data_IF_758415704602
#
_entry.id   IF_758415704602
#
_cell.length_a   1.000
_cell.length_b   1.000
_cell.length_c   1.000
_cell.angle_alpha   90.00
_cell.angle_beta   90.00
_cell.angle_gamma   90.00
#
_symmetry.space_group_name_H-M   'P 1'
#
loop_
_entity.id
_entity.type
_entity.pdbx_description
1 polymer ?
#
# COMPACT_ATOMS: atom_id res chain seq x y z
N UNK A 1 -20.21 -12.06 -2.60
CA UNK A 1 -19.25 -11.56 -2.43
C UNK A 1 -19.03 -10.18 -2.92
N UNK A 2 -18.80 -8.93 -2.38
CA UNK A 2 -19.08 -7.47 -2.84
C UNK A 2 -17.65 -7.15 -2.13
N UNK A 3 -16.92 -6.48 -3.41
CA UNK A 3 -15.82 -5.95 -3.50
C UNK A 3 -15.98 -4.74 -3.34
N UNK A 4 -15.14 -3.75 -2.59
CA UNK A 4 -15.19 -2.37 -2.91
C UNK A 4 -13.65 -2.27 -2.87
N UNK A 5 -13.80 -0.96 -4.20
CA UNK A 5 -12.08 -0.46 -5.00
C UNK A 5 -11.79 0.18 -4.34
N UNK A 6 -11.00 0.89 -3.54
CA UNK A 6 -10.43 2.43 -2.89
C UNK A 6 -9.30 2.97 -3.64
N UNK A 7 -9.67 3.90 -4.71
CA UNK A 7 -8.97 4.67 -5.64
C UNK A 7 -8.66 5.79 -4.56
N UNK A 8 -6.94 5.86 -4.58
CA UNK A 8 -6.24 7.14 -4.10
C UNK A 8 -5.59 8.13 -5.00
N UNK A 9 -5.94 9.33 -5.58
CA UNK A 9 -5.88 9.88 -6.47
C UNK A 9 -5.04 11.35 -6.19
N UNK A 10 -4.37 12.40 -6.75
CA UNK A 10 -4.20 13.33 -6.58
C UNK A 10 -3.31 14.43 -7.86
N UNK A 11 -4.33 15.29 -8.39
CA UNK A 11 -4.06 16.23 -9.58
C UNK A 11 -3.68 15.13 -10.71
N UNK A 12 -4.74 14.17 -10.82
CA UNK A 12 -5.11 13.35 -12.34
C UNK A 12 -5.94 12.94 -12.36
N UNK A 13 -6.63 14.07 -13.07
CA UNK A 13 -8.43 14.00 -13.38
C UNK A 13 -8.67 12.76 -14.60
N UNK A 14 -7.64 12.99 -15.84
CA UNK A 14 -8.25 12.14 -16.42
C UNK A 14 -7.34 10.73 -16.24
N UNK A 15 -6.50 10.29 -15.54
CA UNK A 15 -6.23 8.83 -14.77
C UNK A 15 -7.53 8.40 -13.73
N UNK A 16 -7.70 9.40 -13.25
CA UNK A 16 -8.76 8.96 -12.33
C UNK A 16 -9.94 8.82 -13.14
N UNK A 17 -10.40 9.15 -14.52
CA UNK A 17 -11.75 8.99 -15.07
C UNK A 17 -11.13 7.61 -16.18
N UNK A 18 -9.87 7.39 -16.54
CA UNK A 18 -9.57 5.96 -17.28
C UNK A 18 -9.77 4.78 -16.19
N UNK A 19 -9.12 5.29 -15.22
CA UNK A 19 -9.38 4.16 -13.77
C UNK A 19 -10.92 3.54 -13.47
N UNK A 20 -11.78 4.81 -13.46
CA UNK A 20 -13.28 4.54 -13.31
C UNK A 20 -13.81 3.54 -14.48
N UNK A 21 -13.60 4.01 -15.38
CA UNK A 21 -13.62 3.65 -16.48
C UNK A 21 -13.53 2.39 -16.58
N UNK A 22 -12.50 1.82 -16.21
CA UNK A 22 -11.92 0.72 -16.46
C UNK A 22 -12.47 -0.18 -15.92
N UNK A 23 -12.95 -0.05 -14.38
CA UNK A 23 -13.51 -0.27 -13.09
C UNK A 23 -14.86 -1.00 -13.39
N UNK A 24 -15.72 0.03 -13.84
CA UNK A 24 -16.85 0.16 -14.25
C UNK A 24 -17.26 -0.48 -15.49
N UNK A 25 -16.23 -0.83 -16.48
CA UNK A 25 -16.42 -1.89 -17.57
C UNK A 25 -16.00 -3.01 -17.05
N UNK A 26 -15.78 -3.09 -16.19
CA UNK A 26 -15.34 -5.18 -15.86
C UNK A 26 -16.44 -5.92 -16.39
N UNK A 27 -16.35 -6.94 -16.47
CA UNK A 27 -17.64 -7.99 -16.23
C UNK A 27 -18.44 -8.36 -15.11
N UNK A 28 -17.85 -8.78 -14.01
CA UNK A 28 -18.41 -8.20 -12.68
C UNK A 28 -18.24 -6.59 -12.07
N UNK A 29 -18.99 -6.05 -11.74
CA UNK A 29 -18.60 -4.85 -11.43
C UNK A 29 -18.33 -4.51 -9.90
N UNK A 30 -17.66 -3.60 -9.43
CA UNK A 30 -17.33 -3.24 -7.53
C UNK A 30 -18.43 -3.23 -7.45
N UNK A 31 -18.73 -3.41 -6.25
CA UNK A 31 -19.72 -3.43 -5.35
C UNK A 31 -20.15 -1.96 -4.69
N UNK A 32 -19.03 -1.31 -4.86
CA UNK A 32 -18.89 0.44 -4.39
C UNK A 32 -17.63 0.68 -5.12
N UNK A 33 -16.98 2.08 -5.15
CA UNK A 33 -16.01 2.38 -5.60
C UNK A 33 -15.73 3.82 -4.73
N UNK A 34 -14.64 4.00 -4.04
CA UNK A 34 -14.42 4.97 -3.15
C UNK A 34 -12.95 5.61 -3.42
N UNK A 35 -13.64 6.86 -3.79
CA UNK A 35 -11.98 7.90 -4.60
C UNK A 35 -11.94 9.03 -3.20
N UNK A 36 -10.51 8.84 -2.93
CA UNK A 36 -10.02 9.40 -1.75
C UNK A 36 -8.89 10.56 -2.68
N UNK A 37 -9.33 12.20 -2.61
CA UNK A 37 -8.86 12.79 -3.65
C UNK A 37 -7.55 13.77 -2.63
N UNK A 38 -6.37 13.59 -3.02
CA UNK A 38 -5.43 14.62 -2.23
C UNK A 38 -5.20 15.91 -2.93
N UNK A 39 -5.48 16.23 -3.66
CA UNK A 39 -5.28 17.18 -4.85
C UNK A 39 -5.36 18.48 -3.72
N UNK A 40 -4.34 19.45 -3.91
CA UNK A 40 -4.27 20.84 -3.33
C UNK A 40 -4.92 21.68 -4.19
N UNK A 41 -4.88 21.58 -5.27
CA UNK A 41 -6.06 22.61 -6.15
C UNK A 41 -7.35 22.34 -6.04
N UNK A 42 -7.99 23.28 -5.76
CA UNK A 42 -9.68 22.98 -5.22
C UNK A 42 -10.64 22.68 -6.43
N UNK A 43 -10.15 23.59 -7.61
CA UNK A 43 -10.53 23.23 -9.19
C UNK A 43 -10.24 21.56 -9.30
N UNK A 44 -8.97 21.20 -9.31
CA UNK A 44 -8.78 20.03 -9.43
C UNK A 44 -9.78 19.02 -8.65
N UNK A 45 -9.96 19.64 -7.26
CA UNK A 45 -10.53 18.56 -6.37
C UNK A 45 -12.53 18.62 -7.42
N UNK A 46 -12.64 19.61 -7.48
CA UNK A 46 -13.81 20.18 -8.03
C UNK A 46 -14.12 19.20 -9.47
N UNK A 47 -13.03 18.97 -10.45
CA UNK A 47 -13.48 18.36 -11.54
C UNK A 47 -13.38 16.67 -11.47
N UNK A 48 -12.25 16.52 -10.25
CA UNK A 48 -12.55 15.15 -9.92
C UNK A 48 -13.76 14.19 -9.11
N UNK A 49 -14.69 15.66 -8.25
CA UNK A 49 -15.74 15.23 -7.96
C UNK A 49 -17.22 15.36 -8.99
N UNK A 50 -16.70 16.08 -9.93
CA UNK A 50 -17.70 15.90 -11.32
C UNK A 50 -17.43 14.36 -12.12
N UNK A 51 -16.27 14.29 -12.16
CA UNK A 51 -16.31 12.94 -12.75
C UNK A 51 -16.61 12.00 -11.65
N UNK A 52 -16.40 11.78 -10.63
CA UNK A 52 -16.68 10.84 -9.65
C UNK A 52 -18.45 10.25 -9.78
N UNK A 53 -19.21 11.62 -9.47
CA UNK A 53 -20.49 11.77 -10.33
C UNK A 53 -21.14 11.14 -11.14
N UNK A 54 -20.49 10.59 -12.42
CA UNK A 54 -20.79 10.25 -13.47
C UNK A 54 -20.91 8.40 -13.45
N UNK A 55 -20.12 8.17 -12.60
CA UNK A 55 -20.25 6.81 -12.20
C UNK A 55 -20.89 6.48 -11.15
N UNK A 56 -21.76 4.92 -11.37
CA UNK A 56 -22.89 4.29 -10.11
C UNK A 56 -22.19 4.40 -8.68
N UNK A 57 -22.59 4.18 -7.43
CA UNK A 57 -22.35 3.76 -6.57
C UNK A 57 -20.65 3.78 -6.46
N UNK A 58 -20.49 4.95 -6.65
CA UNK A 58 -19.14 5.57 -6.67
C UNK A 58 -19.06 6.92 -4.92
N UNK A 59 -18.32 6.66 -4.05
CA UNK A 59 -18.43 7.90 -2.97
C UNK A 59 -16.67 8.53 -3.35
N UNK A 60 -16.96 10.20 -3.49
CA UNK A 60 -15.78 11.04 -3.10
C UNK A 60 -15.04 11.47 -1.76
N UNK A 61 -14.24 11.49 -1.69
CA UNK A 61 -13.63 11.94 -0.62
C UNK A 61 -12.77 12.96 -0.84
N UNK A 62 -12.78 14.19 -0.09
CA UNK A 62 -11.65 15.11 -0.18
C UNK A 62 -10.64 14.23 0.88
N UNK A 63 -8.96 13.90 0.20
CA UNK A 63 -8.67 13.64 0.67
C UNK A 63 -7.22 14.03 2.14
N UNK A 64 -6.27 13.94 3.28
CA UNK A 64 -6.18 14.37 4.53
C UNK A 64 -4.62 14.87 3.90
N UNK A 65 -4.33 15.00 2.62
CA UNK A 65 -3.23 15.35 2.44
C UNK A 65 -1.72 15.38 3.09
N UNK A 66 -2.02 14.01 3.81
CA UNK A 66 -0.46 13.59 4.53
C UNK A 66 0.02 12.49 3.98
N UNK A 67 -0.16 11.70 2.66
CA UNK A 67 0.97 10.99 2.29
C UNK A 67 0.10 9.90 1.63
N UNK A 68 0.37 8.92 1.05
CA UNK A 68 -0.39 7.77 0.22
C UNK A 68 -0.67 7.04 1.32
N UNK A 69 -0.37 6.96 2.03
CA UNK A 69 -0.78 5.75 3.21
C UNK A 69 -1.64 6.34 3.96
N UNK A 70 -2.02 8.31 4.32
CA UNK A 70 -3.20 8.32 5.01
C UNK A 70 -4.67 8.72 4.35
N UNK A 71 -3.73 8.55 2.79
CA UNK A 71 -5.41 8.87 1.47
C UNK A 71 -5.47 7.70 1.53
N UNK A 72 -5.14 6.21 1.56
CA UNK A 72 -5.71 5.03 1.55
C UNK A 72 -6.47 4.40 2.72
N UNK A 73 -6.03 5.16 3.98
CA UNK A 73 -6.71 4.93 5.32
C UNK A 73 -7.76 5.66 5.03
N UNK A 74 -7.97 6.93 4.31
CA UNK A 74 -9.15 8.01 4.70
C UNK A 74 -10.60 7.31 3.74
N UNK A 75 -9.37 6.42 2.01
CA UNK A 75 -10.45 5.62 0.98
C UNK A 75 -11.06 4.21 1.74
N UNK A 76 -10.53 3.81 2.47
CA UNK A 76 -10.64 2.33 3.36
C UNK A 76 -11.67 2.25 4.36
N UNK A 77 -11.40 3.45 5.36
CA UNK A 77 -12.17 3.83 6.78
C UNK A 77 -13.82 3.94 6.10
N UNK A 78 -13.74 4.69 5.28
CA UNK A 78 -15.57 4.70 4.56
C UNK A 78 -16.00 3.93 3.94
N UNK A 79 -15.42 2.37 3.71
CA UNK A 79 -16.09 1.10 3.55
C UNK A 79 -16.53 0.46 4.72
N UNK A 80 -15.83 0.49 6.18
CA UNK A 80 -16.75 0.35 7.34
C UNK A 80 -17.71 0.23 7.31
N UNK A 81 -18.83 1.44 6.86
CA UNK A 81 -19.94 1.51 6.94
C UNK A 81 -20.79 0.75 5.80
N UNK A 82 -20.08 0.28 4.54
CA UNK A 82 -20.90 -0.14 3.92
C UNK A 82 -20.40 -1.82 4.09
N UNK A 83 -21.52 -2.17 3.21
CA UNK A 83 -21.47 -3.79 3.31
C UNK A 83 -20.16 -4.64 2.57
N UNK A 84 -19.07 -4.86 2.90
CA UNK A 84 -18.30 -5.02 2.07
C UNK A 84 -17.42 -6.10 2.61
N UNK A 85 -17.23 -6.82 1.77
CA UNK A 85 -16.04 -8.00 2.11
C UNK A 85 -14.91 -8.54 1.88
N UNK A 86 -14.54 -7.89 0.87
CA UNK A 86 -13.51 -7.55 0.37
C UNK A 86 -13.14 -6.01 -0.06
N UNK A 87 -11.84 -5.77 0.07
CA UNK A 87 -11.13 -4.23 -0.53
C UNK A 87 -10.04 -4.58 -1.47
N UNK A 88 -10.04 -3.95 -2.79
CA UNK A 88 -8.99 -3.92 -3.72
C UNK A 88 -8.98 -2.49 -3.19
N UNK A 89 -7.33 -2.12 -3.56
CA UNK A 89 -6.56 -0.92 -3.70
C UNK A 89 -6.28 -0.78 -5.27
N UNK A 90 -6.63 0.12 -5.74
CA UNK A 90 -6.26 0.59 -7.08
C UNK A 90 -5.76 1.83 -7.37
N UNK A 91 -4.67 2.19 -8.02
CA UNK A 91 -4.70 3.25 -7.93
C UNK A 91 -4.38 4.18 -9.01
N UNK A 92 -4.77 5.65 -9.21
CA UNK A 92 -5.52 6.41 -10.19
C UNK A 92 -5.01 6.15 -11.59
N UNK A 93 -3.62 5.76 -11.68
CA UNK A 93 -3.39 5.53 -13.16
C UNK A 93 -3.39 4.05 -13.50
N UNK A 94 -3.94 3.00 -13.03
CA UNK A 94 -4.59 1.71 -13.15
C UNK A 94 -5.54 1.55 -13.93
N UNK A 95 -5.70 0.76 -15.20
CA UNK A 95 -6.61 0.24 -15.66
C UNK A 95 -6.96 -1.32 -15.30
N UNK A 96 -7.52 -1.70 -14.38
CA UNK A 96 -7.89 -3.39 -14.18
C UNK A 96 -8.86 -3.90 -15.62
N UNK A 97 -7.92 -5.15 -15.40
CA UNK A 97 -8.28 -6.04 -17.07
C UNK A 97 -9.95 -6.28 -16.90
N UNK A 98 -11.11 -6.63 -17.83
CA UNK A 98 -11.97 -6.87 -17.35
C UNK A 98 -12.73 -7.68 -16.62
N UNK A 99 -11.98 -8.77 -16.97
CA UNK A 99 -11.99 -9.76 -15.68
C UNK A 99 -11.39 -9.70 -14.07
N UNK A 100 -11.17 -9.08 -13.76
CA UNK A 100 -10.32 -9.04 -12.74
C UNK A 100 -11.07 -9.13 -11.65
N UNK A 101 -12.45 -8.52 -11.34
CA UNK A 101 -13.09 -8.80 -10.34
C UNK A 101 -14.00 -9.88 -10.24
N UNK A 102 -14.48 -10.53 -11.68
CA UNK A 102 -14.76 -11.80 -11.54
C UNK A 102 -13.78 -12.82 -11.27
N UNK A 103 -12.29 -12.68 -11.90
CA UNK A 103 -11.59 -13.64 -11.35
C UNK A 103 -11.22 -13.97 -9.91
N UNK A 104 -11.10 -12.45 -9.23
CA UNK A 104 -11.16 -12.50 -7.68
C UNK A 104 -12.16 -13.15 -6.69
N UNK A 105 -13.28 -12.94 -7.08
CA UNK A 105 -14.54 -13.04 -6.79
C UNK A 105 -14.71 -14.95 -6.93
N UNK A 106 -14.34 -15.63 -8.56
CA UNK A 106 -13.81 -17.03 -8.55
C UNK A 106 -12.61 -17.53 -7.48
N UNK A 107 -11.82 -16.87 -7.23
CA UNK A 107 -10.34 -17.03 -6.64
C UNK A 107 -11.03 -17.66 -5.42
N UNK A 108 -11.65 -16.23 -4.81
CA UNK A 108 -11.99 -16.56 -3.25
C UNK A 108 -13.23 -17.29 -2.88
N UNK A 109 -14.23 -18.18 -4.13
CA UNK A 109 -15.16 -18.88 -3.77
C UNK A 109 -14.30 -20.74 -3.86
N UNK A 110 -13.66 -20.88 -4.32
CA UNK A 110 -12.88 -21.96 -4.14
C UNK A 110 -12.55 -22.20 -3.10
N UNK A 111 -12.25 -21.18 -1.74
CA UNK A 111 -11.71 -21.30 -1.00
C UNK A 111 -12.59 -21.14 0.62
N UNK A 112 -12.90 -22.13 1.69
CA UNK A 112 -13.15 -22.30 3.00
C UNK A 112 -13.54 -20.89 2.94
N UNK A 113 -15.05 -20.58 3.84
CA UNK A 113 -15.20 -19.50 4.30
C UNK A 113 -14.09 -19.20 5.09
N UNK A 114 -13.45 -19.94 6.52
CA UNK A 114 -12.66 -19.35 7.43
C UNK A 114 -11.05 -19.25 6.81
N UNK A 115 -10.74 -20.02 5.76
CA UNK A 115 -9.95 -19.63 5.04
C UNK A 115 -9.77 -18.22 3.85
N UNK A 116 -10.80 -17.71 3.38
CA UNK A 116 -11.01 -16.55 2.64
C UNK A 116 -10.86 -15.46 4.21
N UNK A 117 -11.23 -15.56 5.19
CA UNK A 117 -11.40 -14.72 5.76
C UNK A 117 -9.71 -13.26 6.28
N UNK A 118 -8.70 -14.31 6.16
CA UNK A 118 -7.43 -14.70 6.81
C UNK A 118 -6.31 -14.66 5.01
N UNK A 119 -7.16 -14.31 3.79
CA UNK A 119 -6.19 -14.91 2.88
C UNK A 119 -6.27 -13.37 1.97
N UNK A 120 -5.53 -12.59 2.05
CA UNK A 120 -4.89 -11.99 1.05
C UNK A 120 -4.56 -12.34 -0.33
N UNK A 121 -5.34 -11.84 -1.61
CA UNK A 121 -4.72 -12.51 -3.16
C UNK A 121 -4.36 -11.13 -3.64
N UNK A 122 -2.78 -11.55 -4.53
CA UNK A 122 -2.25 -10.04 -5.42
C UNK A 122 -2.21 -10.99 -6.66
N UNK A 123 -2.03 -10.40 -7.88
CA UNK A 123 -2.34 -10.28 -9.17
C UNK A 123 -0.71 -9.72 -9.85
N UNK A 124 -0.91 -9.56 -11.14
CA UNK A 124 -0.04 -8.78 -11.68
C UNK A 124 -0.07 -7.89 -12.36
N UNK A 125 1.33 -6.60 -12.72
CA UNK A 125 1.14 -5.14 -12.86
C UNK A 125 1.71 -5.35 -14.40
N UNK A 126 1.20 -4.67 -15.20
CA UNK A 126 2.20 -4.60 -16.32
C UNK A 126 2.11 -3.07 -16.94
N UNK A 127 3.29 -2.63 -16.98
CA UNK A 127 4.05 -1.07 -16.97
C UNK A 127 3.16 -0.72 -18.61
N UNK A 128 3.92 0.58 -18.73
CA UNK A 128 3.32 1.12 -20.18
C UNK A 128 4.37 0.31 -21.39
N UNK A 129 5.73 -0.38 -20.54
CA UNK A 129 6.72 -0.74 -21.61
C UNK A 129 6.37 -2.19 -21.56
N UNK A 130 5.17 -2.97 -21.07
CA UNK A 130 5.12 -4.44 -20.81
C UNK A 130 6.20 -5.25 -20.10
N UNK A 131 6.63 -4.38 -19.49
CA UNK A 131 7.56 -5.01 -17.66
C UNK A 131 6.33 -5.47 -16.99
N UNK A 132 6.74 -7.16 -16.44
CA UNK A 132 5.54 -7.44 -15.21
C UNK A 132 6.03 -7.07 -13.91
N UNK A 133 5.27 -6.26 -12.97
CA UNK A 133 5.38 -6.55 -11.58
C UNK A 133 4.92 -8.00 -11.17
N UNK A 134 5.19 -8.79 -10.53
CA UNK A 134 5.11 -9.98 -9.54
C UNK A 134 5.37 -9.56 -8.07
N UNK A 135 4.27 -10.37 -7.33
CA UNK A 135 4.45 -10.80 -5.88
C UNK A 135 5.74 -10.97 -5.80
N UNK A 136 6.29 -10.55 -4.84
CA UNK A 136 7.49 -11.05 -4.02
C UNK A 136 7.77 -11.60 -2.81
N UNK A 137 8.88 -11.33 -2.40
CA UNK A 137 9.48 -11.65 -0.80
C UNK A 137 10.53 -10.53 -0.33
N UNK A 138 10.49 -10.22 0.74
CA UNK A 138 11.65 -9.28 0.98
C UNK A 138 12.78 -10.02 1.56
N UNK A 139 13.77 -9.78 0.52
CA UNK A 139 15.67 -10.59 1.51
C UNK A 139 15.77 -10.00 2.92
N UNK A 140 16.41 -10.71 3.39
CA UNK A 140 17.19 -10.19 4.52
C UNK A 140 17.71 -8.69 4.61
N UNK A 141 18.05 -8.12 3.77
CA UNK A 141 18.48 -6.25 3.31
C UNK A 141 17.59 -6.19 3.03
N UNK A 142 16.17 -6.11 2.92
CA UNK A 142 14.91 -5.59 2.61
C UNK A 142 14.78 -5.40 1.23
N UNK A 143 15.27 -5.61 0.15
CA UNK A 143 14.95 -5.86 -1.09
C UNK A 143 14.04 -6.57 -1.27
N UNK A 144 13.08 -5.93 -2.77
CA UNK A 144 12.29 -7.02 -3.30
C UNK A 144 13.06 -8.28 -4.20
N UNK A 145 12.80 -9.23 -3.85
CA UNK A 145 13.12 -10.54 -4.45
C UNK A 145 12.20 -11.59 -5.08
N UNK A 146 12.08 -11.89 -6.54
CA UNK A 146 11.27 -13.03 -6.97
C UNK A 146 11.23 -13.98 -6.42
N UNK A 147 9.98 -14.46 -6.54
CA UNK A 147 9.92 -16.16 -5.52
C UNK A 147 8.86 -16.46 -6.16
N UNK A 148 9.63 -18.18 -6.15
CA UNK A 148 7.89 -19.42 -6.76
C UNK A 148 7.55 -19.91 -5.10
N UNK A 149 7.99 -19.43 -4.69
CA UNK A 149 7.23 -19.72 -2.78
C UNK A 149 6.38 -18.80 -2.80
N UNK A 150 5.23 -19.04 -1.67
CA UNK A 150 4.62 -18.31 -1.25
C UNK A 150 5.26 -17.19 -1.25
N UNK A 151 4.24 -16.03 -1.44
CA UNK A 151 4.76 -14.18 -1.54
C UNK A 151 4.67 -13.41 -0.15
N UNK A 152 5.45 -12.27 0.36
CA UNK A 152 5.27 -12.20 1.48
C UNK A 152 4.94 -10.39 0.97
N UNK A 153 4.90 -9.99 -0.18
CA UNK A 153 4.23 -8.89 -0.43
C UNK A 153 3.31 -8.67 -1.44
N UNK A 154 2.54 -7.92 -1.46
CA UNK A 154 1.16 -7.47 -2.99
C UNK A 154 2.24 -6.72 -3.98
N UNK A 155 1.61 -6.64 -4.81
CA UNK A 155 1.22 -6.20 -6.54
C UNK A 155 0.20 -4.90 -5.81
N UNK A 156 0.14 -4.27 -5.24
CA UNK A 156 -0.39 -3.41 -3.98
C UNK A 156 -2.10 -2.67 -5.01
N UNK A 157 -1.45 -2.45 -6.60
CA UNK A 157 -2.95 -2.21 -7.40
C UNK A 157 -3.54 -3.33 -8.11
N UNK A 158 -2.86 -4.44 -7.73
CA UNK A 158 -3.81 -5.44 -8.53
C UNK A 158 -3.69 -6.37 -6.85
N UNK A 159 -4.37 -6.33 -5.92
CA UNK A 159 -4.30 -7.00 -4.48
C UNK A 159 -5.98 -6.64 -4.22
N UNK A 160 -6.38 -7.40 -3.53
CA UNK A 160 -7.30 -7.66 -2.45
C UNK A 160 -7.25 -8.01 -1.15
N UNK A 161 -7.78 -7.45 0.00
CA UNK A 161 -8.13 -7.68 1.35
C UNK A 161 -9.46 -8.07 1.91
N UNK A 162 -9.65 -9.12 2.68
CA UNK A 162 -10.65 -9.34 3.47
C UNK A 162 -11.42 -7.99 4.08
N UNK A 163 -12.13 -7.52 4.39
CA UNK A 163 -12.18 -6.42 4.84
C UNK A 163 -12.38 -6.10 6.56
N UNK A 164 -12.33 -7.17 7.07
CA UNK A 164 -12.06 -7.29 8.13
C UNK A 164 -10.60 -7.02 8.57
N UNK A 165 -9.73 -7.46 7.77
CA UNK A 165 -8.15 -6.72 8.29
C UNK A 165 -8.26 -5.58 8.46
N UNK A 166 -8.70 -4.34 7.94
CA UNK A 166 -9.18 -3.51 8.18
C UNK A 166 -9.52 -2.72 9.00
N UNK A 167 -10.19 -3.41 10.13
CA UNK A 167 -10.48 -3.35 11.30
C UNK A 167 -10.16 -3.39 12.49
N UNK A 168 -8.90 -4.12 12.12
CA UNK A 168 -7.36 -4.42 13.00
C UNK A 168 -6.51 -3.59 12.74
N UNK A 169 -6.13 -3.46 11.91
CA UNK A 169 -4.99 -2.40 11.03
C UNK A 169 -5.13 -1.33 10.03
N UNK A 170 -4.31 -0.74 9.90
CA UNK A 170 -4.02 0.31 9.31
C UNK A 170 -2.97 1.06 8.05
N UNK A 171 -2.89 1.07 7.03
CA UNK A 171 -1.47 1.88 6.57
C UNK A 171 -1.42 2.77 7.57
N UNK A 172 0.59 2.03 7.60
CA UNK A 172 1.23 3.18 8.01
C UNK A 172 2.04 4.61 8.12
N UNK A 173 1.04 5.34 8.35
CA UNK A 173 1.22 7.16 8.22
C UNK A 173 2.57 7.49 8.18
N UNK A 174 3.70 7.06 8.79
CA UNK A 174 5.45 6.94 9.37
C UNK A 174 5.72 6.94 7.76
N UNK A 175 5.30 6.09 6.83
CA UNK A 175 5.75 6.00 5.75
C UNK A 175 5.52 7.11 4.64
N UNK A 176 6.16 7.59 4.30
CA UNK A 176 5.31 8.51 3.38
C UNK A 176 5.11 8.13 1.89
N UNK A 177 6.32 7.00 1.04
CA UNK A 177 6.16 6.63 -0.16
C UNK A 177 7.71 5.43 -0.37
N UNK A 178 6.74 4.40 -0.45
CA UNK A 178 7.11 3.08 -1.24
C UNK A 178 8.07 1.94 0.36
N UNK A 179 7.68 0.88 -0.06
CA UNK A 179 7.44 0.09 1.17
C UNK A 179 6.52 -0.17 1.95
N UNK A 180 5.53 0.81 2.26
CA UNK A 180 4.05 0.76 2.52
C UNK A 180 3.20 -0.58 2.42
N UNK A 181 3.14 -1.15 1.46
CA UNK A 181 2.77 -2.50 1.00
C UNK A 181 3.44 -3.67 1.75
N UNK A 182 4.76 -3.44 1.76
CA UNK A 182 5.46 -4.36 2.26
C UNK A 182 5.59 -4.57 3.75
N UNK A 183 5.04 -3.83 4.40
CA UNK A 183 5.08 -2.85 5.69
C UNK A 183 3.90 -3.83 6.34
N UNK A 184 2.73 -3.29 5.20
CA UNK A 184 1.49 -4.33 5.72
C UNK A 184 1.64 -4.99 5.47
N UNK A 185 1.94 -5.79 4.92
CA UNK A 185 1.89 -7.23 4.28
C UNK A 185 2.80 -7.94 5.41
N UNK A 186 3.94 -7.53 6.01
CA UNK A 186 4.50 -7.73 7.39
C UNK A 186 4.09 -7.90 8.49
N UNK A 187 3.17 -7.26 8.25
CA UNK A 187 2.00 -6.89 9.76
C UNK A 187 0.33 -8.04 9.27
N UNK A 188 0.36 -8.36 8.29
CA UNK A 188 -0.78 -9.22 7.76
C UNK A 188 0.18 -10.81 7.95
N UNK A 189 1.16 -10.88 7.86
CA UNK A 189 1.64 -12.26 7.91
C UNK A 189 1.71 -12.50 9.39
N UNK A 190 2.14 -11.09 10.10
CA UNK A 190 2.53 -11.81 11.84
C UNK A 190 1.14 -11.66 12.66
N UNK A 191 0.05 -11.01 11.89
CA UNK A 191 -1.59 -11.65 12.19
C UNK A 191 -1.97 -12.74 11.61
N UNK A 192 -1.29 -13.70 11.33
CA UNK A 192 -1.69 -14.92 10.67
C UNK A 192 -2.31 -15.06 9.21
N UNK A 193 -2.65 -14.05 8.50
CA UNK A 193 -2.88 -13.69 7.22
C UNK A 193 -1.48 -14.60 6.11
N UNK A 194 -2.56 -15.37 5.45
CA UNK A 194 -1.95 -15.72 4.06
C UNK A 194 -1.89 -15.20 2.56
N UNK A 195 -1.16 -14.47 2.51
CA UNK A 195 -0.94 -13.95 0.76
C UNK A 195 -0.71 -14.98 -0.04
N UNK A 196 -1.72 -15.01 -1.46
CA UNK A 196 -1.68 -15.88 -2.79
C UNK A 196 -2.13 -15.25 -3.98
N UNK A 197 -0.38 -16.15 -4.67
CA UNK A 197 -0.66 -15.37 -6.07
C UNK A 197 -1.67 -15.88 -6.70
N UNK A 198 -2.34 -15.22 -7.26
CA UNK A 198 -3.55 -15.36 -8.31
C UNK A 198 -3.00 -14.43 -9.78
N UNK A 199 -2.37 -15.10 -10.54
CA UNK A 199 -1.82 -14.43 -12.34
C UNK A 199 -3.14 -14.21 -13.02
N UNK A 200 -4.20 -14.55 -12.38
CA UNK A 200 -5.32 -14.39 -13.25
C UNK A 200 -6.18 -12.68 -12.89
N UNK A 201 -5.79 -12.32 -11.79
CA UNK A 201 -5.87 -10.65 -11.28
C UNK A 201 -4.88 -9.94 -12.10
N UNK A 202 -5.44 -8.98 -13.27
CA UNK A 202 -4.41 -8.74 -14.16
C UNK A 202 -4.75 -7.11 -14.08
N UNK A 203 -3.83 -6.42 -14.01
CA UNK A 203 -4.09 -4.66 -14.34
C UNK A 203 -2.69 -4.17 -15.18
N UNK A 204 -2.86 -3.20 -15.65
CA UNK A 204 -2.29 -2.17 -16.55
C UNK A 204 -2.02 -0.86 -16.16
N UNK A 205 -0.51 -0.44 -15.84
CA UNK A 205 -0.21 1.04 -15.64
C UNK A 205 -0.32 1.82 -17.14
N UNK A 206 -1.06 2.86 -16.91
CA UNK A 206 -1.41 3.72 -17.83
C UNK A 206 -0.79 5.03 -17.98
N UNK A 207 -0.32 5.21 -16.50
CA UNK A 207 1.13 6.92 -16.86
C UNK A 207 2.82 6.08 -16.03
N UNK A 208 3.34 6.70 -16.48
CA UNK A 208 4.65 7.07 -15.48
C UNK A 208 5.33 7.72 -14.92
N UNK A 209 4.30 8.97 -14.88
CA UNK A 209 4.54 10.21 -14.10
C UNK A 209 4.45 9.97 -12.51
N UNK A 210 5.47 10.11 -11.97
CA UNK A 210 5.30 10.02 -10.66
C UNK A 210 5.10 12.09 -9.86
N UNK A 211 4.34 11.29 -9.36
CA UNK A 211 3.89 12.70 -7.99
C UNK A 211 4.81 13.08 -7.25
N UNK A 212 5.99 12.80 -7.54
CA UNK A 212 7.51 13.35 -6.10
C UNK A 212 8.10 13.91 -7.36
N UNK A 213 7.82 15.03 -7.58
CA UNK A 213 8.23 16.33 -8.58
C UNK A 213 9.30 16.72 -7.60
N UNK A 214 9.55 16.83 -6.40
CA UNK A 214 10.65 17.47 -5.88
C UNK A 214 12.04 17.26 -6.64
N UNK A 215 13.19 18.18 -6.24
CA UNK A 215 14.56 18.16 -6.41
C UNK A 215 15.03 16.65 -5.61
N UNK A 216 16.00 16.46 -6.08
CA UNK A 216 16.82 15.40 -5.62
C UNK A 216 17.90 15.78 -4.58
N UNK A 217 18.78 14.92 -3.92
CA UNK A 217 20.19 15.58 -3.26
C UNK A 217 21.25 14.87 -4.29
N UNK A 218 22.02 16.18 -4.38
CA UNK A 218 23.49 15.55 -4.30
C UNK A 218 23.90 14.27 -5.27
N UNK A 219 22.60 14.53 -6.23
CA UNK A 219 22.44 13.23 -7.71
C UNK A 219 21.90 12.17 -7.01
N UNK A 220 21.23 11.90 -6.10
CA UNK A 220 19.88 10.86 -5.87
C UNK A 220 18.64 11.92 -5.63
N UNK A 221 18.08 11.14 -6.20
CA UNK A 221 16.46 11.55 -6.93
C UNK A 221 15.92 11.08 -5.87
N UNK A 222 14.57 12.17 -5.73
CA UNK A 222 13.67 12.54 -4.39
C UNK A 222 13.32 10.91 -4.52
N UNK A 223 12.55 10.14 -5.60
CA UNK A 223 12.03 8.61 -5.52
C UNK A 223 13.02 8.28 -4.49
N UNK A 224 14.74 7.90 -5.04
CA UNK A 224 15.31 7.07 -4.74
C UNK A 224 15.48 7.56 -3.05
N UNK A 225 15.79 8.84 -2.75
CA UNK A 225 15.47 9.24 -0.83
C UNK A 225 14.16 8.76 -0.59
N UNK A 226 13.36 8.39 -0.74
CA UNK A 226 11.92 7.82 -0.48
C UNK A 226 11.84 6.73 -0.22
N UNK A 227 12.54 5.67 -1.27
CA UNK A 227 12.53 4.38 -1.25
C UNK A 227 13.37 4.30 -0.51
N UNK A 228 15.28 3.99 0.25
CA UNK A 228 15.58 3.81 1.00
C UNK A 228 15.32 4.32 2.38
N UNK A 229 14.78 5.79 2.51
CA UNK A 229 14.81 5.71 3.99
C UNK A 229 13.34 4.56 4.60
N UNK A 230 12.52 4.52 3.49
CA UNK A 230 11.54 3.76 3.65
C UNK A 230 11.69 2.39 4.09
N UNK A 231 12.83 1.86 2.97
CA UNK A 231 13.65 0.63 2.97
C UNK A 231 14.02 0.80 4.55
N UNK A 232 14.50 1.52 5.28
CA UNK A 232 15.37 1.24 6.77
C UNK A 232 14.40 1.63 7.34
N UNK A 233 13.52 2.22 7.40
CA UNK A 233 12.07 2.10 8.64
C UNK A 233 11.47 0.66 8.79
N UNK A 234 11.06 0.30 7.55
CA UNK A 234 10.96 -1.23 7.11
C UNK A 234 11.37 -2.52 7.95
N UNK A 235 12.95 -2.40 7.60
CA UNK A 235 13.59 -3.10 7.98
C UNK A 235 14.37 -2.95 9.31
N UNK A 236 14.24 -1.90 10.03
CA UNK A 236 14.61 -1.78 11.37
C UNK A 236 12.98 -2.44 12.13
N UNK A 237 11.92 -2.24 11.64
CA UNK A 237 10.52 -2.46 12.34
C UNK A 237 10.14 -3.82 12.23
N UNK A 238 10.31 -4.51 10.92
CA UNK A 238 10.52 -5.70 11.08
C UNK A 238 11.47 -6.67 12.25
N UNK A 239 12.50 -6.22 12.41
CA UNK A 239 13.36 -6.83 13.20
C UNK A 239 13.11 -6.48 15.03
N UNK A 240 12.77 -5.07 14.61
CA UNK A 240 12.33 -4.56 16.25
C UNK A 240 11.07 -5.11 16.62
N UNK A 241 10.43 -4.59 15.58
CA UNK A 241 8.82 -4.78 16.21
C UNK A 241 7.65 -6.03 16.08
N UNK A 242 8.13 -6.37 14.72
CA UNK A 242 7.35 -7.55 13.88
C UNK A 242 7.45 -8.74 14.36
N UNK A 243 9.09 -9.05 14.04
CA UNK A 243 9.46 -10.42 14.50
C UNK A 243 11.13 -9.92 15.13
N UNK A 244 10.55 -10.07 16.48
CA UNK A 244 11.97 -9.38 17.13
C UNK A 244 13.08 -10.04 17.27
N UNK A 245 14.50 -9.67 16.37
CA UNK A 245 15.91 -10.47 16.72
C UNK A 245 16.87 -9.48 16.43
N UNK A 246 17.37 -9.41 18.00
CA UNK A 246 18.21 -8.55 17.94
C UNK A 246 19.69 -8.86 17.11
N UNK A 247 19.87 -9.85 16.84
CA UNK A 247 20.78 -10.19 16.24
C UNK A 247 20.74 -10.26 14.65
N UNK A 248 19.44 -10.12 14.26
CA UNK A 248 19.19 -9.81 12.53
C UNK A 248 18.95 -8.28 12.20
N UNK A 249 18.41 -7.92 13.79
CA UNK A 249 18.50 -6.08 13.72
C UNK A 249 20.35 -5.50 13.48
N UNK A 250 20.87 -5.72 14.44
CA UNK A 250 22.32 -5.72 13.98
C UNK A 250 23.00 -5.64 12.79
N UNK A 251 22.88 -6.71 12.57
CA UNK A 251 23.35 -7.32 11.16
C UNK A 251 22.72 -6.49 9.96
N UNK A 252 21.28 -5.85 10.08
CA UNK A 252 20.97 -5.70 8.86
C UNK A 252 21.57 -4.19 9.16
N UNK A 253 21.22 -3.80 10.18
CA UNK A 253 21.74 -2.12 10.38
C UNK A 253 23.03 -1.86 9.64
N UNK A 254 24.22 -2.70 9.95
CA UNK A 254 25.45 -2.99 9.78
C UNK A 254 25.97 -2.98 8.28
N UNK A 255 24.87 -3.88 7.75
CA UNK A 255 25.22 -4.13 6.12
C UNK A 255 23.95 -3.41 5.60
N UNK A 256 22.74 -2.14 6.03
CA UNK A 256 22.54 -1.22 5.44
C UNK A 256 23.47 0.16 5.43
N UNK A 257 23.99 0.17 6.58
CA UNK A 257 25.20 1.73 6.72
C UNK A 257 26.26 1.19 6.00
N UNK A 258 26.65 0.37 5.83
CA UNK A 258 27.91 0.22 4.82
C UNK A 258 27.87 0.09 3.35
N UNK A 259 26.86 -0.85 3.19
CA UNK A 259 26.13 -0.93 1.73
C UNK A 259 26.11 0.51 0.86
N UNK A 260 24.62 1.64 1.91
CA UNK A 260 24.73 2.73 1.28
C UNK A 260 25.48 3.43 1.35
N UNK A 261 26.56 3.69 2.54
CA UNK A 261 27.62 4.52 2.44
C UNK A 261 28.82 3.96 1.24
N UNK A 262 28.98 2.70 0.89
CA UNK A 262 29.61 2.47 -0.37
C UNK A 262 28.26 3.35 -1.70
N UNK A 263 27.51 2.89 -1.43
CA UNK A 263 26.76 3.40 -2.54
C UNK A 263 26.74 5.06 -2.83
N UNK A 264 26.48 6.31 -1.55
CA UNK A 264 26.64 7.47 -2.25
C UNK A 264 28.42 7.70 -2.19
N UNK A 265 29.32 7.18 -1.62
CA UNK A 265 30.23 7.40 -1.76
C UNK A 265 30.92 7.14 -3.42
N UNK A 266 30.58 6.41 -3.77
CA UNK A 266 30.73 5.98 -5.22
C UNK A 266 30.03 7.39 -6.37
N UNK A 267 29.11 7.32 -6.01
CA UNK A 267 27.92 8.75 -6.96
C UNK A 267 28.41 10.47 -5.96
N UNK A 268 29.73 10.45 -5.01
CA UNK A 268 29.67 11.52 -4.42
C UNK A 268 28.50 12.26 -3.90
N UNK A 269 27.67 11.52 -3.51
CA UNK A 269 26.30 11.90 -3.00
C UNK A 269 26.31 11.85 -1.29
N UNK A 270 27.46 11.60 -0.41
CA UNK A 270 27.21 11.61 0.84
C UNK A 270 26.59 12.63 1.28
N UNK A 271 26.14 13.59 0.60
CA UNK A 271 25.05 14.69 1.65
C UNK A 271 24.01 14.51 1.52
N UNK A 272 23.49 13.26 0.93
CA UNK A 272 22.59 12.62 0.67
C UNK A 272 21.87 11.95 2.15
N UNK A 273 22.49 11.34 3.09
CA UNK A 273 22.92 10.66 4.00
C UNK A 273 21.70 11.80 5.24
N UNK A 274 22.13 12.37 5.91
CA UNK A 274 21.29 13.08 6.77
C UNK A 274 19.45 13.41 6.22
N UNK A 275 19.52 13.38 4.98
CA UNK A 275 17.95 13.44 4.01
C UNK A 275 17.56 11.98 4.44
N UNK A 276 18.39 11.00 4.34
CA UNK A 276 17.81 9.75 4.36
C UNK A 276 17.36 9.04 5.59
N UNK A 277 18.38 9.55 6.49
CA UNK A 277 17.87 9.30 7.90
C UNK A 277 16.88 10.47 8.06
N UNK A 278 16.46 11.48 7.72
CA UNK A 278 15.23 12.59 8.50
C UNK A 278 14.11 11.88 7.67
N UNK A 279 14.21 11.11 6.26
CA UNK A 279 12.64 11.25 5.73
C UNK A 279 12.39 9.28 6.71
N UNK A 280 13.24 8.82 6.77
CA UNK A 280 12.62 7.36 7.43
C UNK A 280 12.52 7.48 8.83
N UNK A 281 12.07 8.53 9.36
CA UNK A 281 11.58 8.28 10.58
C UNK A 281 11.62 7.72 11.59
N UNK A 282 12.75 6.85 11.93
CA UNK A 282 13.43 5.40 12.71
C UNK A 282 13.32 6.07 14.20
N UNK A 283 13.14 7.16 14.26
CA UNK A 283 12.94 7.44 15.84
C UNK A 283 11.44 7.20 16.62
N UNK A 284 10.74 7.21 15.16
CA UNK A 284 9.44 6.73 16.01
C UNK A 284 9.23 5.62 16.43
N UNK A 285 9.96 4.91 15.84
CA UNK A 285 9.96 3.05 16.42
C UNK A 285 10.35 2.70 17.53
N UNK A 286 11.13 4.26 18.24
CA UNK A 286 11.27 3.67 19.69
C UNK A 286 10.68 4.64 20.77
N UNK A 287 9.41 5.27 20.24
CA UNK A 287 8.80 6.18 20.74
C UNK A 287 7.60 5.43 21.32
N UNK A 288 6.85 4.84 20.13
CA UNK A 288 5.47 3.71 20.76
C UNK A 288 5.56 2.79 21.94
N UNK A 289 6.88 2.78 22.20
CA UNK A 289 7.41 1.34 23.53
C UNK A 289 6.99 2.19 25.04
N UNK A 290 6.74 3.74 24.99
CA UNK A 290 6.36 4.34 25.88
C UNK A 290 5.09 4.29 26.28
N UNK A 291 3.91 4.07 25.18
CA UNK A 291 2.34 4.05 25.63
C UNK A 291 2.27 2.78 26.59
N UNK A 292 1.84 3.62 27.68
CA UNK A 292 1.39 2.47 28.77
C UNK A 292 -0.22 1.80 27.80
N UNK A 293 -0.52 0.53 27.79
CA UNK A 293 -1.54 -0.67 27.87
C UNK A 293 -2.93 0.26 27.91
N UNK A 294 -3.28 0.47 27.25
CA UNK A 294 -4.98 1.04 28.34
C UNK A 294 -5.34 0.02 28.68
N UNK A 295 -5.77 -0.08 30.13
CA UNK A 295 -6.14 -0.67 31.01
C UNK A 295 -7.59 -1.21 30.43
N UNK A 296 -8.33 -2.11 30.11
CA UNK A 296 -9.22 -2.70 30.13
C UNK A 296 -10.46 -2.17 30.92
N UNK A 297 -11.34 -1.39 30.79
CA UNK A 297 -12.13 -0.67 31.18
C UNK A 297 -12.90 -1.89 31.41
N UNK A 298 -12.79 -1.57 33.44
CA UNK A 298 -13.34 -2.33 34.16
C UNK A 298 -15.13 -2.19 33.91
N UNK A 299 -15.37 -3.38 33.89
CA UNK A 299 -17.16 -3.72 33.88
C UNK A 299 -18.05 -3.07 34.75
N UNK A 300 -18.56 -1.77 34.54
CA UNK A 300 -19.35 -1.32 35.63
C UNK A 300 -20.51 -2.55 35.87
N UNK A 301 -20.97 -3.06 36.84
CA UNK A 301 -21.86 -3.95 37.11
C UNK A 301 -23.02 -3.26 38.26
N UNK A 302 -23.69 -3.03 37.08
CA UNK A 302 -25.08 -2.24 37.52
C UNK A 302 -25.85 -3.34 38.54
N UNK A 303 -26.42 -3.22 39.79
CA UNK A 303 -26.84 -3.63 40.95
C UNK A 303 -28.26 -3.18 40.48
#
# INVERSE_FOLDING_TARGET
>A
MRIAACITTRNRSEQLDACLKALWNSTVKPHTVVVSDDSQDVEIQKINSQIVKQYPETIYLTGPRRGVCANRNNAVNATSALDTDFVAFVDDDICVEPDFIANAIDRYSQMPNEQRKYTIITGISTSTQGEKLLPSKLSFQGYFCATEETPETVVIHAALFPRQFFSQEQWDEDIYFGYEDAELCLRAIKSNYKILSCPELQVNVKSTESVLDAPGIGGVSNYELHIEAARLYVGIKRYKNLFPNPLKLLAFLSIYFAHMSGFLLKRGSIQAWPEIIRRSRIQLLWQQENIPEAQPSSSVIIS
#
